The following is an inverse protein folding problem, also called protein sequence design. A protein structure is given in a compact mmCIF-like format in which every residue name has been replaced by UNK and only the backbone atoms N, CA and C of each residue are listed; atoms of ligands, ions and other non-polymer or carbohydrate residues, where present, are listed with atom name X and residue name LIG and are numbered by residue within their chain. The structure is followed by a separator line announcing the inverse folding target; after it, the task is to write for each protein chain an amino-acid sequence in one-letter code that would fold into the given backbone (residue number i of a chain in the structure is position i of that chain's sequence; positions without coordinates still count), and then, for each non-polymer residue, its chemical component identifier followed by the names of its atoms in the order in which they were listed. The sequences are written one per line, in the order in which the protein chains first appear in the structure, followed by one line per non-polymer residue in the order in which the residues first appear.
data_IF_028459768988
#
_entry.id   IF_028459768988
#
_cell.length_a   1.000
_cell.length_b   1.000
_cell.length_c   1.000
_cell.angle_alpha   90.00
_cell.angle_beta   90.00
_cell.angle_gamma   90.00
#
_symmetry.space_group_name_H-M   'P 1'
#
loop_
_entity.id
_entity.type
_entity.pdbx_description
1 polymer ?
#
# COMPACT_ATOMS: atom_id res chain seq x y z
N UNK A 1 -7.80 11.24 21.94
CA UNK A 1 -6.74 11.28 21.40
C UNK A 1 -6.11 12.41 21.36
N UNK A 2 -4.49 12.71 21.22
CA UNK A 2 -3.71 13.84 21.24
C UNK A 2 -3.94 14.92 20.47
N UNK A 3 -5.02 14.72 19.70
CA UNK A 3 -4.99 15.42 18.08
C UNK A 3 -3.65 15.63 17.47
N UNK A 4 -2.96 14.56 17.27
CA UNK A 4 -1.98 14.70 16.10
C UNK A 4 -2.25 13.95 14.82
N UNK A 5 -1.80 14.30 14.09
CA UNK A 5 -2.02 14.00 13.09
C UNK A 5 -1.69 12.12 12.12
N UNK A 6 -2.49 11.82 12.37
CA UNK A 6 -2.25 10.51 12.05
C UNK A 6 -3.03 9.79 10.71
N UNK A 7 -2.42 8.25 10.29
CA UNK A 7 -3.52 7.71 9.27
C UNK A 7 -3.64 6.22 10.14
N UNK A 8 -4.69 5.56 9.75
CA UNK A 8 -4.63 4.55 10.28
C UNK A 8 -4.70 3.40 8.77
N UNK A 9 -3.55 2.47 8.96
CA UNK A 9 -3.35 1.58 7.18
C UNK A 9 -4.96 1.21 7.00
N UNK A 10 -5.09 0.88 5.79
CA UNK A 10 -5.93 -0.02 5.08
C UNK A 10 -5.86 -1.54 4.84
N UNK A 11 -4.52 -2.01 4.99
CA UNK A 11 -4.58 -3.30 4.76
C UNK A 11 -2.95 -3.61 5.39
N UNK A 12 -2.57 -5.03 5.97
CA UNK A 12 -1.65 -5.25 5.77
C UNK A 12 -1.11 -6.11 5.07
N UNK A 13 -0.25 -5.86 4.07
CA UNK A 13 0.41 -6.85 2.61
C UNK A 13 0.85 -7.66 2.60
N UNK A 14 1.39 -8.14 3.54
CA UNK A 14 2.29 -9.44 4.12
C UNK A 14 1.71 -9.93 5.38
N UNK A 15 0.30 -10.75 5.38
CA UNK A 15 0.32 -11.47 6.94
C UNK A 15 1.01 -12.33 6.88
N UNK A 16 1.18 -13.27 5.61
CA UNK A 16 2.04 -14.00 5.82
C UNK A 16 3.04 -14.45 4.05
N UNK A 17 3.99 -15.16 4.73
CA UNK A 17 5.05 -14.61 3.12
C UNK A 17 4.82 -15.55 2.08
N UNK A 18 3.78 -15.30 1.50
CA UNK A 18 3.19 -16.06 0.09
C UNK A 18 3.12 -14.88 -0.55
N UNK A 19 3.74 -15.16 -1.90
CA UNK A 19 3.48 -13.80 -3.24
C UNK A 19 2.05 -13.81 -3.26
N UNK A 20 1.02 -14.82 -3.65
CA UNK A 20 0.01 -14.59 -4.30
C UNK A 20 -0.82 -13.93 -3.29
N UNK A 21 -0.44 -13.87 -2.14
CA UNK A 21 -1.38 -13.12 -0.88
C UNK A 21 -1.15 -11.86 -0.85
N UNK A 22 0.30 -11.58 -1.09
CA UNK A 22 0.68 -10.29 -1.83
C UNK A 22 0.32 -9.53 -2.33
N UNK A 23 0.13 -10.15 -3.50
CA UNK A 23 -0.66 -9.60 -5.04
C UNK A 23 -1.21 -9.30 -4.49
N UNK A 24 -2.34 -10.37 -3.76
CA UNK A 24 -3.79 -9.82 -3.63
C UNK A 24 -3.99 -8.51 -2.77
N UNK A 25 -3.29 -8.37 -2.02
CA UNK A 25 -3.38 -7.40 -1.07
C UNK A 25 -3.16 -6.16 -1.51
N UNK A 26 -2.10 -5.90 -2.52
CA UNK A 26 -1.41 -4.73 -3.70
C UNK A 26 -2.84 -4.75 -4.46
N UNK A 27 -3.50 -5.49 -4.97
CA UNK A 27 -4.50 -4.97 -5.87
C UNK A 27 -5.83 -4.58 -5.20
N UNK A 28 -5.73 -5.21 -3.85
CA UNK A 28 -7.11 -4.45 -2.94
C UNK A 28 -6.53 -2.87 -2.95
N UNK A 29 -5.45 -2.07 -2.38
CA UNK A 29 -4.89 -1.33 -2.61
C UNK A 29 -4.99 -0.45 -3.19
N UNK A 30 -5.28 -0.87 -4.74
CA UNK A 30 -5.47 -0.61 -5.80
C UNK A 30 -6.96 0.05 -5.86
N UNK A 31 -7.88 -1.15 -5.59
CA UNK A 31 -9.60 -1.17 -5.78
C UNK A 31 -10.19 0.36 -4.98
N UNK A 32 -9.18 -0.04 -3.49
CA UNK A 32 -9.93 0.76 -2.46
C UNK A 32 -9.13 2.20 -2.79
N UNK A 33 -7.92 2.36 -3.34
CA UNK A 33 -7.77 3.89 -3.58
C UNK A 33 -8.45 4.44 -4.68
N UNK A 34 -8.66 3.71 -5.63
CA UNK A 34 -9.89 4.03 -6.65
C UNK A 34 -11.05 4.60 -6.50
N UNK A 35 -11.77 3.91 -5.26
CA UNK A 35 -12.58 4.29 -4.85
C UNK A 35 -12.75 5.00 -3.74
N UNK A 36 -11.44 5.16 -3.15
CA UNK A 36 -11.59 6.58 -1.68
C UNK A 36 -10.51 7.58 -1.68
N UNK A 37 -10.09 7.62 -3.45
CA UNK A 37 -8.64 8.41 -3.52
C UNK A 37 -7.56 8.21 -3.00
N UNK A 38 -7.41 7.10 -1.96
CA UNK A 38 -6.27 6.66 -1.44
C UNK A 38 -6.34 5.71 -0.81
N UNK A 39 -5.06 4.75 -0.39
CA UNK A 39 -5.24 3.50 0.39
C UNK A 39 -4.13 3.42 0.88
N UNK A 40 -3.18 2.77 2.11
CA UNK A 40 -2.42 3.00 3.07
C UNK A 40 -2.17 1.68 3.06
N UNK A 41 -0.90 0.64 2.58
CA UNK A 41 -0.31 -0.53 3.10
C UNK A 41 0.37 -0.40 4.02
N UNK A 42 0.65 -1.23 5.03
CA UNK A 42 1.94 -1.50 5.97
C UNK A 42 2.56 -2.60 5.29
N UNK A 43 3.85 -3.15 5.24
CA UNK A 43 4.26 -4.30 4.94
C UNK A 43 5.64 -4.75 6.23
N UNK A 44 6.51 -5.46 5.88
CA UNK A 44 7.22 -6.05 6.78
C UNK A 44 8.69 -6.19 5.55
N UNK A 45 9.85 -5.95 5.67
CA UNK A 45 10.73 -5.99 5.20
C UNK A 45 11.54 -7.63 4.77
N UNK A 46 10.43 -8.22 4.34
CA UNK A 46 10.74 -9.94 3.85
C UNK A 46 11.20 -9.70 2.10
N UNK A 47 12.15 -10.42 2.14
CA UNK A 47 12.59 -10.17 0.75
C UNK A 47 11.83 -10.61 -0.49
N UNK A 48 11.13 -11.32 -0.12
CA UNK A 48 9.68 -11.68 -1.18
C UNK A 48 8.39 -10.39 -1.33
N UNK A 49 8.41 -10.07 0.27
CA UNK A 49 7.76 -8.42 0.03
C UNK A 49 8.15 -8.11 -0.71
N UNK A 50 9.75 -7.21 -0.22
CA UNK A 50 10.20 -6.17 -1.24
C UNK A 50 10.64 -6.05 -2.84
N UNK A 51 10.71 -8.12 -3.27
CA UNK A 51 10.39 -8.41 -4.71
C UNK A 51 9.12 -8.01 -5.43
N UNK A 52 8.50 -8.44 -4.61
CA UNK A 52 7.04 -8.24 -5.21
C UNK A 52 6.08 -6.58 -5.34
N UNK A 53 6.63 -5.96 -3.93
CA UNK A 53 6.28 -4.29 -4.16
C UNK A 53 7.53 -3.53 -4.84
N UNK A 54 8.10 -3.70 -5.49
CA UNK A 54 9.12 -3.28 -6.43
C UNK A 54 8.76 -3.61 -7.72
N UNK A 55 8.04 -4.97 -8.26
CA UNK A 55 6.85 -5.05 -9.44
C UNK A 55 5.88 -4.58 -9.36
N UNK A 56 5.29 -4.28 -8.54
CA UNK A 56 4.03 -3.57 -8.53
C UNK A 56 4.21 -1.92 -8.65
N UNK A 57 5.03 -1.26 -7.81
CA UNK A 57 5.73 0.00 -8.24
C UNK A 57 5.92 0.50 -9.39
N UNK A 58 6.57 -0.30 -9.90
CA UNK A 58 7.06 -0.19 -11.55
C UNK A 58 5.68 -0.12 -12.60
N UNK A 59 4.52 -0.92 -12.25
CA UNK A 59 3.38 -1.06 -12.90
C UNK A 59 2.29 0.80 -12.78
N UNK A 60 2.62 1.00 -11.08
CA UNK A 60 1.01 1.79 -11.28
C UNK A 60 1.26 2.99 -11.88
N UNK A 61 1.62 3.65 -12.18
CA UNK A 61 1.63 4.96 -13.06
C UNK A 61 1.08 4.14 -14.47
N UNK A 62 1.80 3.33 -15.14
CA UNK A 62 0.51 3.34 -16.00
C UNK A 62 -0.50 3.02 -16.03
N UNK A 63 -0.92 2.24 -15.03
CA UNK A 63 -2.53 1.98 -14.94
C UNK A 63 -3.20 3.11 -13.85
N UNK A 64 -2.27 4.32 -14.02
CA UNK A 64 -3.20 5.79 -13.18
C UNK A 64 -3.04 5.69 -11.54
N UNK A 65 -2.21 4.84 -11.09
CA UNK A 65 -1.82 5.42 -9.14
C UNK A 65 -0.40 6.08 -9.30
N UNK A 66 -0.26 6.74 -8.34
CA UNK A 66 0.86 7.42 -8.05
C UNK A 66 0.83 6.95 -6.50
N UNK A 67 2.43 6.16 -6.04
CA UNK A 67 2.61 5.86 -5.06
C UNK A 67 3.29 7.22 -4.21
N UNK A 68 2.97 7.57 -2.89
CA UNK A 68 3.11 8.76 -2.38
C UNK A 68 3.85 8.78 -0.90
N UNK A 69 4.68 9.16 -0.58
CA UNK A 69 5.49 8.95 1.28
C UNK A 69 3.80 9.00 2.07
N UNK A 70 3.59 8.16 2.50
CA UNK A 70 2.60 8.11 4.00
C UNK A 70 1.74 9.51 4.97
N UNK A 71 3.53 10.73 4.27
CA UNK A 71 2.96 12.13 5.19
C UNK A 71 2.38 12.92 4.41
N UNK A 72 2.52 12.46 2.74
CA UNK A 72 1.06 12.88 2.20
C UNK A 72 -0.07 12.67 2.29
N UNK A 73 -0.16 11.79 2.72
CA UNK A 73 -1.62 11.24 3.55
C UNK A 73 -2.23 12.09 4.88
N UNK A 74 -0.82 11.45 5.54
CA UNK A 74 -1.51 11.84 7.26
C UNK A 74 -1.43 13.56 7.54
N UNK A 75 -1.28 14.72 6.57
CA UNK A 75 -1.25 15.88 6.95
C UNK A 75 -2.66 16.32 6.87
N UNK A 76 -3.31 15.61 5.79
CA UNK A 76 -4.78 15.86 6.18
C UNK A 76 -5.89 15.95 7.40
#
# INVERSE_FOLDING_TARGET
EAGLPAVQATRIVDPVQNPEVIATALDILEEVSATNGNAVGVASGFPVTVDALTQWAARLKDEGYVLVPVTAIAAE
#
